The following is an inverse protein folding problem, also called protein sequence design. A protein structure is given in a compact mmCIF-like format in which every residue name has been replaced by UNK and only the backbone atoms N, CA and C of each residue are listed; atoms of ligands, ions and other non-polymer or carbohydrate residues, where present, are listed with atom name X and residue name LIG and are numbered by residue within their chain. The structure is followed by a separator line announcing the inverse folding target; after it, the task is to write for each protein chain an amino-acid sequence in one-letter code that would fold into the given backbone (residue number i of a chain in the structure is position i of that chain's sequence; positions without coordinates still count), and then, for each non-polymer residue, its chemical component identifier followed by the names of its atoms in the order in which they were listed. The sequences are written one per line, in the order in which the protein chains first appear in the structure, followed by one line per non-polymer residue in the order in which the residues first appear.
data_IF_207234486829
#
_entry.id   IF_207234486829
#
_cell.length_a   1.000
_cell.length_b   1.000
_cell.length_c   1.000
_cell.angle_alpha   90.00
_cell.angle_beta   90.00
_cell.angle_gamma   90.00
#
_symmetry.space_group_name_H-M   'P 1'
#
loop_
_entity.id
_entity.type
_entity.pdbx_description
1 polymer ?
2 non-polymer ?
3 water ?
#
# COMPACT_ATOMS: atom_id res chain seq x y z
N UNK A 31 12.86 29.83 19.85
CA UNK A 31 13.38 30.62 18.71
C UNK A 31 13.38 29.65 17.52
N UNK A 32 14.17 28.60 17.68
CA UNK A 32 14.26 27.45 16.75
C UNK A 32 12.88 26.76 16.66
N UNK A 33 12.27 26.48 17.81
CA UNK A 33 10.97 25.80 17.93
C UNK A 33 9.87 26.67 17.31
N UNK A 34 9.89 27.99 17.54
CA UNK A 34 8.90 28.97 17.03
C UNK A 34 9.05 29.15 15.51
N UNK A 35 10.29 29.10 14.98
CA UNK A 35 10.52 29.10 13.51
C UNK A 35 9.92 27.82 12.90
N UNK A 36 10.31 26.69 13.46
CA UNK A 36 9.79 25.34 13.09
C UNK A 36 8.26 25.36 13.12
N UNK A 37 7.64 25.78 14.23
CA UNK A 37 6.16 25.82 14.39
C UNK A 37 5.52 26.72 13.33
N UNK A 38 6.06 27.91 13.10
CA UNK A 38 5.51 28.89 12.15
C UNK A 38 5.53 28.29 10.74
N UNK A 39 6.63 27.64 10.40
CA UNK A 39 6.87 27.09 9.04
C UNK A 39 5.96 25.88 8.80
N UNK A 40 5.79 25.03 9.81
CA UNK A 40 4.93 23.82 9.74
C UNK A 40 3.47 24.24 9.53
N UNK A 41 2.99 25.21 10.31
CA UNK A 41 1.61 25.76 10.25
C UNK A 41 1.37 26.35 8.87
N UNK A 42 2.29 27.21 8.39
CA UNK A 42 2.18 27.83 7.06
C UNK A 42 2.12 26.81 5.94
N UNK A 43 3.04 25.86 5.95
CA UNK A 43 3.16 24.78 4.96
C UNK A 43 1.93 23.91 5.01
N UNK A 44 1.51 23.52 6.21
CA UNK A 44 0.30 22.69 6.38
C UNK A 44 -0.91 23.38 5.73
N UNK A 45 -1.07 24.69 5.96
CA UNK A 45 -2.21 25.46 5.40
C UNK A 45 -2.11 25.51 3.87
N UNK A 46 -0.99 25.95 3.31
CA UNK A 46 -0.90 26.23 1.84
C UNK A 46 -0.81 24.92 1.05
N UNK A 47 0.01 23.95 1.45
CA UNK A 47 0.05 22.62 0.80
C UNK A 47 -1.31 21.94 0.94
N UNK A 48 -1.97 22.12 2.09
CA UNK A 48 -3.36 21.64 2.35
C UNK A 48 -4.31 22.10 1.26
N UNK A 49 -4.21 23.38 0.87
CA UNK A 49 -5.11 24.07 -0.10
C UNK A 49 -4.74 23.72 -1.55
N UNK A 50 -3.47 23.82 -1.93
CA UNK A 50 -3.03 23.70 -3.34
C UNK A 50 -2.16 22.46 -3.59
N UNK A 51 -1.75 21.74 -2.57
CA UNK A 51 -0.91 20.55 -2.79
C UNK A 51 0.57 20.90 -2.87
N UNK A 52 1.37 19.95 -2.39
CA UNK A 52 2.84 19.97 -2.26
C UNK A 52 3.50 20.53 -3.51
N UNK A 53 3.09 20.07 -4.69
CA UNK A 53 3.76 20.34 -5.98
C UNK A 53 3.51 21.79 -6.44
N UNK A 54 2.47 22.48 -5.94
CA UNK A 54 2.02 23.81 -6.42
C UNK A 54 2.59 24.96 -5.57
N UNK A 55 3.22 24.68 -4.43
CA UNK A 55 3.67 25.73 -3.48
C UNK A 55 5.15 25.50 -3.17
N UNK A 56 5.98 26.49 -3.46
CA UNK A 56 7.42 26.49 -3.16
C UNK A 56 7.68 26.97 -1.76
N UNK A 57 8.90 26.71 -1.32
CA UNK A 57 9.37 26.92 0.06
C UNK A 57 9.43 28.42 0.36
N UNK A 58 9.80 29.31 -0.59
CA UNK A 58 9.86 30.74 -0.30
C UNK A 58 8.47 31.35 0.02
N UNK A 59 7.43 30.91 -0.66
CA UNK A 59 6.03 31.32 -0.36
C UNK A 59 5.65 30.87 1.06
N UNK A 60 6.12 29.70 1.45
CA UNK A 60 5.86 29.18 2.83
C UNK A 60 6.62 30.05 3.85
N UNK A 61 7.87 30.42 3.59
CA UNK A 61 8.68 31.28 4.50
C UNK A 61 7.94 32.58 4.79
N UNK A 62 7.45 33.23 3.73
CA UNK A 62 6.70 34.50 3.83
C UNK A 62 5.38 34.30 4.62
N UNK A 63 4.66 33.22 4.34
CA UNK A 63 3.42 32.90 5.08
C UNK A 63 3.76 32.79 6.58
N UNK A 64 4.92 32.23 6.89
CA UNK A 64 5.37 31.92 8.26
C UNK A 64 5.95 33.18 8.92
N UNK A 65 6.27 34.21 8.12
CA UNK A 65 6.91 35.44 8.60
C UNK A 65 8.35 35.16 8.99
N UNK A 66 9.02 34.38 8.15
CA UNK A 66 10.39 33.83 8.35
C UNK A 66 11.21 34.16 7.11
N UNK A 67 12.52 34.41 7.27
CA UNK A 67 13.45 34.61 6.12
C UNK A 67 13.81 33.24 5.54
N UNK A 68 14.07 33.17 4.23
CA UNK A 68 14.61 31.96 3.55
C UNK A 68 15.74 31.35 4.39
N UNK A 69 16.66 32.17 4.88
CA UNK A 69 17.79 31.78 5.74
C UNK A 69 17.35 31.08 7.02
N UNK A 70 16.40 31.64 7.77
CA UNK A 70 15.89 31.04 9.03
C UNK A 70 15.27 29.68 8.70
N UNK A 71 14.63 29.61 7.55
CA UNK A 71 13.93 28.38 7.11
C UNK A 71 14.95 27.29 6.74
N UNK A 72 15.91 27.60 5.88
CA UNK A 72 16.93 26.65 5.38
C UNK A 72 17.78 26.14 6.54
N UNK A 73 17.98 26.94 7.59
CA UNK A 73 18.64 26.55 8.87
C UNK A 73 17.82 25.46 9.60
N UNK A 74 16.48 25.48 9.53
CA UNK A 74 15.61 24.50 10.23
C UNK A 74 15.27 23.31 9.32
N UNK A 75 15.32 23.48 8.00
CA UNK A 75 14.97 22.42 7.04
C UNK A 75 15.88 22.53 5.80
N UNK A 76 16.66 21.49 5.53
CA UNK A 76 17.57 21.41 4.37
C UNK A 76 16.77 21.64 3.08
N UNK A 77 15.62 20.99 2.93
CA UNK A 77 14.85 21.05 1.67
C UNK A 77 13.34 20.95 1.95
N UNK A 78 12.58 21.06 0.87
CA UNK A 78 11.11 21.00 0.81
C UNK A 78 10.57 19.72 1.47
N UNK A 79 11.17 18.58 1.12
CA UNK A 79 10.73 17.24 1.57
C UNK A 79 10.88 17.16 3.09
N UNK A 80 11.96 17.70 3.65
CA UNK A 80 12.25 17.60 5.10
C UNK A 80 11.12 18.28 5.87
N UNK A 81 10.73 19.47 5.41
CA UNK A 81 9.62 20.29 5.98
C UNK A 81 8.33 19.49 5.84
N UNK A 82 8.12 18.86 4.68
CA UNK A 82 6.93 18.00 4.41
C UNK A 82 6.88 16.88 5.44
N UNK A 83 8.01 16.32 5.85
CA UNK A 83 8.07 15.22 6.85
C UNK A 83 7.55 15.70 8.21
N UNK A 84 7.86 16.92 8.64
CA UNK A 84 7.36 17.43 9.95
C UNK A 84 5.86 17.75 9.81
N UNK A 85 5.42 18.17 8.63
CA UNK A 85 3.99 18.50 8.37
C UNK A 85 3.17 17.20 8.50
N UNK A 86 3.63 16.14 7.81
CA UNK A 86 3.00 14.79 7.90
C UNK A 86 2.89 14.36 9.37
N UNK A 87 3.95 14.43 10.15
CA UNK A 87 3.96 14.00 11.57
C UNK A 87 2.82 14.75 12.31
N UNK A 88 2.80 16.06 12.20
CA UNK A 88 1.83 16.90 12.97
C UNK A 88 0.42 16.57 12.47
N UNK A 89 0.21 16.37 11.17
CA UNK A 89 -1.14 16.07 10.61
C UNK A 89 -1.59 14.68 11.10
N UNK A 90 -0.70 13.71 11.15
CA UNK A 90 -1.07 12.32 11.54
C UNK A 90 -1.48 12.33 13.02
N UNK A 91 -0.74 13.02 13.90
CA UNK A 91 -1.11 13.18 15.32
C UNK A 91 -2.54 13.73 15.45
N UNK A 92 -2.87 14.76 14.67
CA UNK A 92 -4.19 15.43 14.71
C UNK A 92 -5.22 14.39 14.25
N UNK A 93 -4.92 13.68 13.18
CA UNK A 93 -5.84 12.68 12.57
C UNK A 93 -6.18 11.60 13.61
N UNK A 94 -5.18 11.07 14.32
CA UNK A 94 -5.37 9.98 15.32
C UNK A 94 -6.13 10.53 16.53
N UNK A 95 -5.81 11.76 16.94
CA UNK A 95 -6.48 12.45 18.06
C UNK A 95 -7.94 12.67 17.67
N UNK A 96 -8.19 13.14 16.45
CA UNK A 96 -9.56 13.33 15.90
C UNK A 96 -10.34 12.01 15.95
N UNK A 97 -9.71 10.93 15.52
CA UNK A 97 -10.36 9.60 15.46
C UNK A 97 -10.63 9.06 16.86
N UNK A 98 -9.69 9.14 17.81
CA UNK A 98 -9.91 8.72 19.21
C UNK A 98 -11.06 9.55 19.82
N UNK A 99 -11.04 10.87 19.60
CA UNK A 99 -12.08 11.80 20.12
C UNK A 99 -13.19 11.92 19.07
N UNK A 100 -13.76 10.78 18.68
CA UNK A 100 -14.82 10.60 17.64
C UNK A 100 -15.43 9.19 17.81
N UNK A 101 -14.57 8.20 18.10
CA UNK A 101 -14.91 6.85 18.65
C UNK A 101 -15.48 6.99 20.06
N UNK A 102 -14.86 7.82 20.92
CA UNK A 102 -15.35 8.21 22.27
C UNK A 102 -16.72 8.89 22.17
N UNK A 103 -16.93 9.68 21.12
CA UNK A 103 -18.18 10.41 20.83
C UNK A 103 -19.23 9.48 20.22
N UNK A 104 -18.85 8.31 19.69
CA UNK A 104 -19.79 7.37 19.02
C UNK A 104 -20.69 6.71 20.07
N UNK A 105 -20.25 6.59 21.32
CA UNK A 105 -20.96 5.87 22.39
C UNK A 105 -21.17 4.39 22.08
N UNK A 106 -20.17 3.77 21.45
CA UNK A 106 -20.11 2.32 21.19
C UNK A 106 -20.05 1.57 22.52
N UNK A 107 -20.93 0.59 22.72
CA UNK A 107 -21.07 -0.19 23.96
C UNK A 107 -20.01 -1.32 24.04
N UNK A 108 -19.67 -1.94 22.90
CA UNK A 108 -18.70 -3.06 22.82
C UNK A 108 -17.45 -2.70 22.00
N UNK A 109 -16.32 -3.41 22.20
CA UNK A 109 -15.21 -3.37 21.25
C UNK A 109 -15.54 -3.54 19.75
N UNK A 110 -16.45 -4.45 19.40
CA UNK A 110 -16.91 -4.67 18.01
C UNK A 110 -17.49 -3.37 17.45
N UNK A 111 -18.35 -2.70 18.22
CA UNK A 111 -18.98 -1.42 17.79
C UNK A 111 -17.94 -0.31 17.74
N UNK A 112 -16.88 -0.42 18.53
CA UNK A 112 -15.81 0.60 18.62
C UNK A 112 -14.95 0.46 17.36
N UNK A 113 -14.74 -0.79 16.91
CA UNK A 113 -14.05 -1.08 15.62
C UNK A 113 -14.87 -0.50 14.47
N UNK A 114 -16.19 -0.69 14.51
CA UNK A 114 -17.10 -0.18 13.44
C UNK A 114 -17.06 1.34 13.42
N UNK A 115 -17.14 1.99 14.60
CA UNK A 115 -17.04 3.45 14.77
C UNK A 115 -15.69 3.94 14.25
N UNK A 116 -14.61 3.21 14.55
CA UNK A 116 -13.23 3.59 14.18
C UNK A 116 -13.09 3.58 12.65
N UNK A 117 -13.63 2.57 11.99
CA UNK A 117 -13.67 2.55 10.50
C UNK A 117 -14.45 3.77 9.97
N UNK A 118 -15.65 4.07 10.46
CA UNK A 118 -16.46 5.26 10.06
C UNK A 118 -15.69 6.55 10.33
N UNK A 119 -15.02 6.63 11.48
CA UNK A 119 -14.23 7.80 11.94
C UNK A 119 -13.15 8.12 10.90
N UNK A 120 -12.48 7.08 10.37
CA UNK A 120 -11.41 7.19 9.35
C UNK A 120 -11.98 7.64 8.01
N UNK A 121 -13.13 7.13 7.59
CA UNK A 121 -13.82 7.64 6.37
C UNK A 121 -14.18 9.12 6.55
N UNK A 122 -14.68 9.49 7.74
CA UNK A 122 -15.11 10.89 8.08
C UNK A 122 -13.88 11.79 7.97
N UNK A 123 -12.76 11.39 8.58
CA UNK A 123 -11.53 12.23 8.74
C UNK A 123 -10.72 12.30 7.43
N UNK A 124 -10.72 11.26 6.61
CA UNK A 124 -9.94 11.19 5.36
C UNK A 124 -10.69 11.96 4.27
N UNK A 125 -11.98 12.22 4.49
CA UNK A 125 -12.78 13.09 3.61
C UNK A 125 -12.48 14.57 3.85
N UNK A 126 -11.85 14.92 4.97
CA UNK A 126 -11.32 16.29 5.22
C UNK A 126 -10.36 16.64 4.10
N UNK A 127 -10.60 17.73 3.35
CA UNK A 127 -9.79 18.06 2.17
C UNK A 127 -8.27 18.19 2.42
N UNK A 128 -7.86 18.69 3.58
CA UNK A 128 -6.44 18.82 4.00
C UNK A 128 -5.83 17.42 4.14
N UNK A 129 -6.52 16.51 4.85
CA UNK A 129 -6.04 15.11 5.08
C UNK A 129 -5.95 14.41 3.72
N UNK A 130 -6.94 14.60 2.84
CA UNK A 130 -6.96 14.04 1.47
C UNK A 130 -5.70 14.48 0.73
N UNK A 131 -5.44 15.78 0.65
CA UNK A 131 -4.32 16.33 -0.16
C UNK A 131 -2.97 15.89 0.43
N UNK A 132 -2.74 16.11 1.72
CA UNK A 132 -1.40 15.91 2.34
C UNK A 132 -1.10 14.42 2.53
N UNK A 133 -2.07 13.65 3.04
CA UNK A 133 -1.85 12.25 3.51
C UNK A 133 -2.14 11.26 2.39
N UNK A 134 -3.26 11.41 1.67
CA UNK A 134 -3.69 10.41 0.65
C UNK A 134 -3.02 10.71 -0.70
N UNK A 135 -2.87 11.97 -1.12
CA UNK A 135 -2.25 12.32 -2.45
C UNK A 135 -0.74 12.60 -2.33
N UNK A 136 -0.30 13.57 -1.53
CA UNK A 136 1.13 13.99 -1.57
C UNK A 136 2.04 13.03 -0.78
N UNK A 137 1.63 12.53 0.38
CA UNK A 137 2.56 11.79 1.27
C UNK A 137 3.12 10.58 0.53
N UNK A 138 2.29 9.75 -0.14
CA UNK A 138 2.81 8.54 -0.78
C UNK A 138 3.90 8.89 -1.82
N UNK A 139 3.68 9.94 -2.61
CA UNK A 139 4.66 10.38 -3.65
C UNK A 139 5.96 10.80 -2.97
N UNK A 140 5.91 11.73 -2.00
CA UNK A 140 7.09 12.43 -1.40
C UNK A 140 7.86 11.48 -0.46
N UNK A 141 7.17 10.65 0.33
CA UNK A 141 7.78 9.69 1.30
C UNK A 141 8.09 8.33 0.62
N UNK A 142 7.39 8.02 -0.47
CA UNK A 142 7.42 6.69 -1.08
C UNK A 142 6.56 5.74 -0.27
N UNK A 143 6.38 4.51 -0.74
CA UNK A 143 5.62 3.44 -0.05
C UNK A 143 6.30 3.09 1.30
N UNK A 144 7.62 2.92 1.35
CA UNK A 144 8.32 2.49 2.58
C UNK A 144 8.08 3.55 3.67
N UNK A 145 8.34 4.81 3.32
CA UNK A 145 8.25 5.96 4.22
C UNK A 145 6.83 6.14 4.70
N UNK A 146 5.87 6.00 3.81
CA UNK A 146 4.45 6.22 4.13
C UNK A 146 3.99 5.14 5.10
N UNK A 147 4.37 3.89 4.87
CA UNK A 147 4.03 2.75 5.75
C UNK A 147 4.60 3.00 7.15
N UNK A 148 5.86 3.48 7.24
CA UNK A 148 6.55 3.77 8.52
C UNK A 148 5.71 4.77 9.34
N UNK A 149 5.31 5.87 8.70
CA UNK A 149 4.52 6.95 9.31
C UNK A 149 3.13 6.42 9.65
N UNK A 150 2.46 5.79 8.69
CA UNK A 150 1.10 5.26 8.84
C UNK A 150 1.08 4.32 10.05
N UNK A 151 2.05 3.41 10.14
CA UNK A 151 2.07 2.35 11.18
C UNK A 151 2.59 2.94 12.49
N UNK A 152 3.53 3.89 12.50
CA UNK A 152 3.97 4.60 13.74
C UNK A 152 2.75 5.25 14.42
N UNK A 153 1.79 5.76 13.66
CA UNK A 153 0.65 6.53 14.23
C UNK A 153 -0.57 5.64 14.48
N UNK A 154 -0.82 4.57 13.72
CA UNK A 154 -2.11 3.83 13.84
C UNK A 154 -1.97 2.43 14.46
N UNK A 155 -0.79 1.82 14.51
CA UNK A 155 -0.66 0.38 14.89
C UNK A 155 -1.18 0.14 16.31
N UNK A 156 -0.66 0.88 17.31
CA UNK A 156 -1.04 0.84 18.73
C UNK A 156 -2.54 0.93 18.94
N UNK A 157 -3.21 1.97 18.41
CA UNK A 157 -4.69 2.12 18.48
C UNK A 157 -5.38 0.88 17.85
N UNK A 158 -4.95 0.47 16.66
CA UNK A 158 -5.49 -0.71 15.93
C UNK A 158 -5.30 -1.99 16.76
N UNK A 159 -4.08 -2.27 17.23
CA UNK A 159 -3.75 -3.44 18.08
C UNK A 159 -4.59 -3.45 19.37
N UNK A 160 -4.73 -2.29 20.01
CA UNK A 160 -5.51 -2.14 21.26
C UNK A 160 -6.97 -2.52 20.99
N UNK A 161 -7.52 -2.04 19.88
CA UNK A 161 -8.95 -2.24 19.50
C UNK A 161 -9.20 -3.74 19.22
N UNK A 162 -8.27 -4.40 18.53
CA UNK A 162 -8.29 -5.87 18.25
C UNK A 162 -8.22 -6.61 19.59
N UNK A 163 -7.30 -6.22 20.48
CA UNK A 163 -7.06 -6.90 21.77
C UNK A 163 -8.36 -6.88 22.57
N UNK A 164 -9.03 -5.75 22.67
CA UNK A 164 -10.29 -5.59 23.44
C UNK A 164 -11.37 -6.51 22.88
N UNK A 165 -11.51 -6.60 21.55
CA UNK A 165 -12.52 -7.42 20.88
C UNK A 165 -12.25 -8.90 21.18
N UNK A 166 -10.97 -9.28 21.26
CA UNK A 166 -10.55 -10.65 21.65
C UNK A 166 -10.95 -10.88 23.12
N UNK A 167 -10.59 -9.95 24.01
CA UNK A 167 -10.84 -10.02 25.48
C UNK A 167 -12.36 -10.18 25.72
N UNK A 168 -13.21 -9.51 24.95
CA UNK A 168 -14.69 -9.56 25.08
C UNK A 168 -15.30 -10.78 24.37
N UNK A 169 -14.50 -11.68 23.80
CA UNK A 169 -15.03 -12.83 23.04
C UNK A 169 -15.67 -12.44 21.71
N UNK A 170 -15.48 -11.22 21.19
CA UNK A 170 -16.16 -10.79 19.93
C UNK A 170 -15.25 -10.99 18.71
N UNK A 171 -14.01 -11.41 18.94
CA UNK A 171 -13.01 -11.65 17.87
C UNK A 171 -12.19 -12.88 18.28
N UNK A 172 -12.14 -13.90 17.43
CA UNK A 172 -11.28 -15.09 17.62
C UNK A 172 -9.85 -14.67 18.00
N UNK A 173 -9.34 -15.29 19.07
CA UNK A 173 -7.90 -15.32 19.42
C UNK A 173 -7.13 -15.65 18.13
N UNK A 174 -6.04 -14.94 17.86
CA UNK A 174 -5.49 -14.73 16.50
C UNK A 174 -4.30 -13.77 16.63
N UNK A 175 -3.26 -13.85 15.79
CA UNK A 175 -2.13 -12.94 15.88
C UNK A 175 -2.56 -11.48 15.61
N UNK A 176 -2.32 -10.62 16.60
CA UNK A 176 -2.81 -9.22 16.71
C UNK A 176 -2.04 -8.32 15.74
N UNK A 177 -0.72 -8.38 15.72
CA UNK A 177 0.09 -7.46 14.88
C UNK A 177 -0.21 -7.71 13.40
N UNK A 178 -0.19 -8.97 12.89
CA UNK A 178 -0.56 -9.24 11.50
C UNK A 178 -1.96 -8.81 11.09
N UNK A 179 -2.97 -9.03 11.92
CA UNK A 179 -4.36 -8.58 11.60
C UNK A 179 -4.37 -7.04 11.54
N UNK A 180 -3.73 -6.37 12.49
CA UNK A 180 -3.59 -4.89 12.53
C UNK A 180 -2.96 -4.36 11.24
N UNK A 181 -1.88 -5.00 10.80
CA UNK A 181 -1.13 -4.55 9.60
C UNK A 181 -2.05 -4.62 8.40
N UNK A 182 -2.69 -5.77 8.23
CA UNK A 182 -3.62 -6.04 7.11
C UNK A 182 -4.77 -5.01 7.16
N UNK A 183 -5.43 -4.81 8.31
CA UNK A 183 -6.57 -3.86 8.42
C UNK A 183 -6.12 -2.46 8.03
N UNK A 184 -4.94 -2.03 8.50
CA UNK A 184 -4.40 -0.69 8.14
C UNK A 184 -4.10 -0.60 6.64
N UNK A 185 -3.56 -1.63 6.00
CA UNK A 185 -3.39 -1.64 4.54
C UNK A 185 -4.73 -1.50 3.82
N UNK A 186 -5.77 -2.16 4.31
CA UNK A 186 -7.12 -2.12 3.73
C UNK A 186 -7.67 -0.72 3.90
N UNK A 187 -7.63 -0.16 5.11
CA UNK A 187 -8.30 1.14 5.38
C UNK A 187 -7.55 2.25 4.67
N UNK A 188 -6.22 2.23 4.70
CA UNK A 188 -5.43 3.22 3.89
C UNK A 188 -5.86 3.15 2.41
N UNK A 189 -5.87 1.95 1.82
CA UNK A 189 -6.27 1.72 0.40
C UNK A 189 -7.72 2.15 0.16
N UNK A 190 -8.63 1.85 1.10
CA UNK A 190 -10.05 2.28 1.04
C UNK A 190 -10.07 3.79 0.81
N UNK A 191 -9.36 4.53 1.66
CA UNK A 191 -9.38 6.00 1.67
C UNK A 191 -8.77 6.54 0.39
N UNK A 192 -7.72 5.91 -0.13
CA UNK A 192 -7.05 6.35 -1.39
C UNK A 192 -7.99 6.10 -2.54
N UNK A 193 -8.77 5.01 -2.50
CA UNK A 193 -9.72 4.67 -3.59
C UNK A 193 -10.75 5.80 -3.68
N UNK A 194 -11.30 6.21 -2.54
CA UNK A 194 -12.30 7.32 -2.43
C UNK A 194 -11.67 8.62 -2.92
N UNK A 195 -10.44 8.93 -2.50
CA UNK A 195 -9.75 10.22 -2.72
C UNK A 195 -9.59 10.52 -4.21
N UNK A 196 -9.37 9.50 -5.05
CA UNK A 196 -9.07 9.69 -6.49
C UNK A 196 -10.22 9.19 -7.35
N UNK A 197 -11.37 8.84 -6.77
CA UNK A 197 -12.54 8.33 -7.53
C UNK A 197 -13.09 9.44 -8.43
N UNK A 198 -13.61 9.07 -9.61
CA UNK A 198 -14.41 9.97 -10.49
C UNK A 198 -15.51 10.59 -9.60
N UNK A 199 -16.30 9.77 -8.89
CA UNK A 199 -17.46 10.23 -8.07
C UNK A 199 -17.21 9.88 -6.60
N UNK A 200 -16.42 10.67 -5.85
CA UNK A 200 -16.08 10.34 -4.46
C UNK A 200 -17.28 10.09 -3.55
N UNK A 201 -18.42 10.73 -3.81
CA UNK A 201 -19.66 10.57 -2.98
C UNK A 201 -20.15 9.11 -3.10
N UNK A 202 -20.11 8.60 -4.34
CA UNK A 202 -20.48 7.20 -4.66
C UNK A 202 -19.40 6.24 -4.12
N UNK A 203 -18.12 6.56 -4.32
CA UNK A 203 -16.98 5.72 -3.89
C UNK A 203 -17.06 5.51 -2.38
N UNK A 204 -17.32 6.57 -1.63
CA UNK A 204 -17.46 6.52 -0.15
C UNK A 204 -18.56 5.53 0.24
N UNK A 205 -19.75 5.68 -0.33
CA UNK A 205 -20.94 4.91 0.11
C UNK A 205 -20.69 3.43 -0.20
N UNK A 206 -20.07 3.13 -1.36
CA UNK A 206 -19.78 1.74 -1.84
C UNK A 206 -18.63 1.10 -1.03
N UNK A 207 -17.54 1.83 -0.84
CA UNK A 207 -16.40 1.41 0.03
C UNK A 207 -16.94 1.22 1.46
N UNK A 208 -17.80 2.09 1.96
CA UNK A 208 -18.37 1.95 3.31
C UNK A 208 -19.12 0.60 3.39
N UNK A 209 -19.89 0.22 2.37
CA UNK A 209 -20.63 -1.07 2.33
C UNK A 209 -19.61 -2.22 2.40
N UNK A 210 -18.55 -2.14 1.59
CA UNK A 210 -17.49 -3.16 1.46
C UNK A 210 -16.74 -3.32 2.79
N UNK A 211 -16.35 -2.22 3.43
CA UNK A 211 -15.61 -2.26 4.72
C UNK A 211 -16.54 -2.84 5.79
N UNK A 212 -17.82 -2.48 5.77
CA UNK A 212 -18.79 -3.04 6.74
C UNK A 212 -18.84 -4.56 6.56
N UNK A 213 -18.91 -5.07 5.33
CA UNK A 213 -18.92 -6.54 5.09
C UNK A 213 -17.58 -7.15 5.53
N UNK A 214 -16.45 -6.53 5.24
CA UNK A 214 -15.10 -7.06 5.60
C UNK A 214 -15.00 -7.23 7.14
N UNK A 215 -15.41 -6.21 7.89
CA UNK A 215 -15.39 -6.10 9.37
C UNK A 215 -16.37 -7.11 9.97
N UNK A 216 -17.56 -7.21 9.41
CA UNK A 216 -18.60 -8.18 9.84
C UNK A 216 -18.09 -9.61 9.60
N UNK A 217 -17.26 -9.82 8.57
CA UNK A 217 -16.62 -11.11 8.27
C UNK A 217 -15.43 -11.39 9.19
N UNK A 218 -14.78 -10.35 9.68
CA UNK A 218 -13.68 -10.49 10.64
C UNK A 218 -14.25 -10.84 12.03
N UNK A 219 -15.45 -10.34 12.36
CA UNK A 219 -15.95 -10.36 13.77
C UNK A 219 -16.81 -11.61 14.11
N UNK A 220 -17.18 -11.77 15.40
CA UNK A 220 -18.03 -12.86 15.99
C UNK A 220 -19.42 -12.32 16.44
N UNK A 221 -20.48 -13.13 16.35
CA UNK A 221 -21.86 -12.74 16.76
C UNK A 221 -22.78 -13.91 17.13
N UNK B 29 19.37 -5.01 -36.05
CA UNK B 29 17.99 -5.33 -36.51
C UNK B 29 17.43 -6.45 -35.60
N UNK B 30 17.57 -7.70 -36.06
CA UNK B 30 17.35 -8.95 -35.28
C UNK B 30 18.31 -8.98 -34.07
N UNK B 31 19.53 -8.46 -34.25
CA UNK B 31 20.58 -8.35 -33.20
C UNK B 31 20.15 -7.31 -32.15
N UNK B 32 19.45 -6.27 -32.59
CA UNK B 32 18.88 -5.23 -31.70
C UNK B 32 17.79 -5.88 -30.82
N UNK B 33 16.93 -6.72 -31.40
CA UNK B 33 15.86 -7.45 -30.68
C UNK B 33 16.47 -8.43 -29.68
N UNK B 34 17.52 -9.17 -30.06
CA UNK B 34 18.27 -10.13 -29.20
C UNK B 34 18.98 -9.42 -28.04
N UNK B 35 19.53 -8.23 -28.28
CA UNK B 35 20.17 -7.36 -27.28
C UNK B 35 19.15 -7.01 -26.20
N UNK B 36 17.98 -6.49 -26.60
CA UNK B 36 16.87 -6.13 -25.68
C UNK B 36 16.56 -7.30 -24.71
N UNK B 37 16.28 -8.48 -25.26
CA UNK B 37 15.96 -9.70 -24.48
C UNK B 37 17.15 -10.09 -23.57
N UNK B 38 18.36 -10.11 -24.10
CA UNK B 38 19.58 -10.51 -23.34
C UNK B 38 19.76 -9.55 -22.16
N UNK B 39 19.58 -8.25 -22.36
CA UNK B 39 19.77 -7.22 -21.31
C UNK B 39 18.70 -7.37 -20.20
N UNK B 40 17.45 -7.59 -20.58
CA UNK B 40 16.34 -7.78 -19.60
C UNK B 40 16.61 -9.03 -18.73
N UNK B 41 16.95 -10.16 -19.36
CA UNK B 41 17.26 -11.46 -18.71
C UNK B 41 18.45 -11.29 -17.76
N UNK B 42 19.53 -10.67 -18.23
CA UNK B 42 20.74 -10.44 -17.43
C UNK B 42 20.49 -9.53 -16.23
N UNK B 43 19.82 -8.40 -16.45
CA UNK B 43 19.45 -7.43 -15.41
C UNK B 43 18.51 -8.11 -14.41
N UNK B 44 17.52 -8.88 -14.90
CA UNK B 44 16.56 -9.58 -14.02
C UNK B 44 17.32 -10.50 -13.07
N UNK B 45 18.28 -11.26 -13.58
CA UNK B 45 19.08 -12.24 -12.79
C UNK B 45 19.91 -11.49 -11.76
N UNK B 46 20.71 -10.49 -12.17
CA UNK B 46 21.69 -9.84 -11.26
C UNK B 46 20.99 -8.95 -10.25
N UNK B 47 20.07 -8.09 -10.67
CA UNK B 47 19.27 -7.28 -9.73
C UNK B 47 18.49 -8.20 -8.78
N UNK B 48 17.96 -9.32 -9.29
CA UNK B 48 17.27 -10.37 -8.51
C UNK B 48 18.12 -10.83 -7.35
N UNK B 49 19.40 -11.07 -7.60
CA UNK B 49 20.40 -11.67 -6.65
C UNK B 49 20.88 -10.61 -5.65
N UNK B 50 21.36 -9.48 -6.14
CA UNK B 50 21.90 -8.34 -5.35
C UNK B 50 20.88 -7.26 -5.66
N UNK B 51 20.71 -6.19 -4.91
CA UNK B 51 19.60 -5.28 -5.27
C UNK B 51 19.87 -4.54 -6.58
N UNK B 52 18.87 -3.79 -7.05
CA UNK B 52 19.01 -2.67 -8.01
C UNK B 52 20.23 -1.78 -7.71
N UNK B 53 20.42 -1.43 -6.43
CA UNK B 53 21.46 -0.48 -5.94
C UNK B 53 22.90 -1.01 -6.13
N UNK B 54 23.09 -2.33 -6.21
CA UNK B 54 24.38 -3.03 -6.06
C UNK B 54 24.93 -3.46 -7.43
N UNK B 55 24.15 -3.30 -8.50
CA UNK B 55 24.58 -3.71 -9.88
C UNK B 55 24.39 -2.55 -10.81
N UNK B 56 25.50 -2.08 -11.39
CA UNK B 56 25.55 -1.04 -12.41
C UNK B 56 25.30 -1.63 -13.77
N UNK B 57 24.97 -0.76 -14.72
CA UNK B 57 24.59 -1.09 -16.11
C UNK B 57 25.80 -1.66 -16.83
N UNK B 58 27.06 -1.22 -16.55
CA UNK B 58 28.22 -1.84 -17.22
C UNK B 58 28.34 -3.35 -16.94
N UNK B 59 28.15 -3.78 -15.71
CA UNK B 59 28.20 -5.23 -15.37
C UNK B 59 27.05 -5.97 -16.05
N UNK B 60 25.91 -5.32 -16.21
CA UNK B 60 24.73 -5.93 -16.90
C UNK B 60 25.08 -6.12 -18.39
N UNK B 61 25.67 -5.12 -19.04
CA UNK B 61 26.06 -5.20 -20.48
C UNK B 61 27.01 -6.38 -20.71
N UNK B 62 27.99 -6.56 -19.81
CA UNK B 62 28.99 -7.66 -19.84
C UNK B 62 28.26 -9.00 -19.64
N UNK B 63 27.35 -9.07 -18.69
CA UNK B 63 26.58 -10.30 -18.39
C UNK B 63 25.85 -10.68 -19.68
N UNK B 64 25.35 -9.70 -20.41
CA UNK B 64 24.53 -9.87 -21.63
C UNK B 64 25.45 -10.15 -22.84
N UNK B 65 26.74 -9.86 -22.72
CA UNK B 65 27.70 -9.97 -23.83
C UNK B 65 27.49 -8.91 -24.88
N UNK B 66 27.11 -7.68 -24.50
CA UNK B 66 26.93 -6.55 -25.48
C UNK B 66 27.67 -5.32 -24.99
N UNK B 67 27.78 -4.33 -25.89
CA UNK B 67 28.47 -3.04 -25.64
C UNK B 67 27.47 -2.08 -24.98
N UNK B 68 28.00 -1.22 -24.12
CA UNK B 68 27.32 -0.05 -23.53
C UNK B 68 26.51 0.68 -24.63
N UNK B 69 27.08 0.89 -25.82
CA UNK B 69 26.41 1.54 -26.98
C UNK B 69 25.14 0.81 -27.43
N UNK B 70 25.18 -0.52 -27.58
CA UNK B 70 23.99 -1.31 -27.99
C UNK B 70 22.94 -1.20 -26.88
N UNK B 71 23.41 -1.14 -25.65
CA UNK B 71 22.51 -1.07 -24.47
C UNK B 71 21.82 0.29 -24.40
N UNK B 72 22.58 1.38 -24.50
CA UNK B 72 22.07 2.77 -24.41
C UNK B 72 21.07 3.03 -25.55
N UNK B 73 21.23 2.40 -26.73
CA UNK B 73 20.27 2.44 -27.87
C UNK B 73 18.92 1.79 -27.45
N UNK B 74 18.93 0.72 -26.65
CA UNK B 74 17.67 0.02 -26.24
C UNK B 74 17.09 0.63 -24.95
N UNK B 75 17.91 1.20 -24.08
CA UNK B 75 17.46 1.73 -22.78
C UNK B 75 18.21 3.02 -22.47
N UNK B 76 17.45 4.11 -22.32
CA UNK B 76 17.97 5.48 -22.10
C UNK B 76 18.82 5.48 -20.83
N UNK B 77 18.38 4.81 -19.77
CA UNK B 77 19.09 4.79 -18.45
C UNK B 77 18.75 3.49 -17.72
N UNK B 78 19.31 3.35 -16.53
CA UNK B 78 19.19 2.19 -15.61
C UNK B 78 17.72 1.93 -15.27
N UNK B 79 16.99 2.99 -14.93
CA UNK B 79 15.59 2.91 -14.45
C UNK B 79 14.73 2.36 -15.59
N UNK B 80 14.97 2.79 -16.82
CA UNK B 80 14.17 2.39 -18.00
C UNK B 80 14.27 0.87 -18.16
N UNK B 81 15.49 0.33 -18.06
CA UNK B 81 15.76 -1.12 -18.13
C UNK B 81 15.07 -1.82 -16.95
N UNK B 82 15.10 -1.21 -15.78
CA UNK B 82 14.42 -1.74 -14.57
C UNK B 82 12.91 -1.86 -14.84
N UNK B 83 12.32 -0.89 -15.55
CA UNK B 83 10.85 -0.91 -15.82
C UNK B 83 10.49 -2.10 -16.73
N UNK B 84 11.36 -2.50 -17.68
CA UNK B 84 11.05 -3.68 -18.53
C UNK B 84 11.21 -4.96 -17.71
N UNK B 85 12.12 -4.95 -16.76
CA UNK B 85 12.38 -6.11 -15.86
C UNK B 85 11.13 -6.32 -14.99
N UNK B 86 10.65 -5.25 -14.35
CA UNK B 86 9.39 -5.28 -13.56
C UNK B 86 8.26 -5.89 -14.40
N UNK B 87 8.02 -5.42 -15.61
CA UNK B 87 6.93 -5.94 -16.47
C UNK B 87 7.09 -7.47 -16.60
N UNK B 88 8.27 -7.96 -16.97
CA UNK B 88 8.49 -9.39 -17.22
C UNK B 88 8.30 -10.16 -15.89
N UNK B 89 8.75 -9.61 -14.75
CA UNK B 89 8.61 -10.32 -13.45
C UNK B 89 7.13 -10.37 -13.04
N UNK B 90 6.37 -9.30 -13.25
CA UNK B 90 4.92 -9.24 -12.92
C UNK B 90 4.15 -10.26 -13.75
N UNK B 91 4.46 -10.37 -15.04
CA UNK B 91 3.86 -11.40 -15.94
C UNK B 91 4.07 -12.80 -15.36
N UNK B 92 5.31 -13.11 -14.92
CA UNK B 92 5.65 -14.42 -14.34
C UNK B 92 4.84 -14.59 -13.05
N UNK B 93 4.74 -13.54 -12.24
CA UNK B 93 4.04 -13.57 -10.92
C UNK B 93 2.55 -13.95 -11.16
N UNK B 94 1.90 -13.32 -12.14
CA UNK B 94 0.45 -13.52 -12.40
C UNK B 94 0.24 -14.89 -13.03
N UNK B 95 1.17 -15.31 -13.87
CA UNK B 95 1.12 -16.62 -14.53
C UNK B 95 1.32 -17.69 -13.45
N UNK B 96 2.28 -17.51 -12.55
CA UNK B 96 2.51 -18.48 -11.45
C UNK B 96 1.27 -18.52 -10.52
N UNK B 97 0.60 -17.40 -10.26
CA UNK B 97 -0.65 -17.36 -9.45
C UNK B 97 -1.80 -18.10 -10.13
N UNK B 98 -2.05 -17.84 -11.40
CA UNK B 98 -3.08 -18.57 -12.19
C UNK B 98 -2.73 -20.08 -12.23
N UNK B 99 -1.47 -20.45 -12.43
CA UNK B 99 -0.99 -21.86 -12.40
C UNK B 99 -1.30 -22.47 -11.04
N UNK B 100 -1.02 -21.77 -9.94
CA UNK B 100 -1.15 -22.37 -8.59
C UNK B 100 -2.63 -22.63 -8.24
N UNK B 101 -3.53 -21.72 -8.63
CA UNK B 101 -5.00 -21.82 -8.42
C UNK B 101 -5.57 -23.01 -9.22
N UNK B 102 -5.21 -23.10 -10.52
CA UNK B 102 -5.59 -24.22 -11.44
C UNK B 102 -5.05 -25.55 -10.91
N UNK B 103 -3.87 -25.53 -10.30
CA UNK B 103 -3.18 -26.70 -9.70
C UNK B 103 -3.85 -27.13 -8.39
N UNK B 104 -4.50 -26.21 -7.67
CA UNK B 104 -5.14 -26.48 -6.35
C UNK B 104 -6.35 -27.41 -6.49
N UNK B 105 -6.96 -27.51 -7.67
CA UNK B 105 -8.13 -28.37 -7.92
C UNK B 105 -9.36 -27.80 -7.26
N UNK B 106 -9.41 -26.46 -7.13
CA UNK B 106 -10.52 -25.71 -6.55
C UNK B 106 -11.77 -25.92 -7.41
N UNK B 107 -12.82 -26.47 -6.82
CA UNK B 107 -14.09 -26.80 -7.52
C UNK B 107 -14.98 -25.54 -7.56
N UNK B 108 -14.91 -24.70 -6.52
CA UNK B 108 -15.74 -23.48 -6.37
C UNK B 108 -14.91 -22.21 -6.47
N UNK B 109 -15.51 -21.07 -6.86
CA UNK B 109 -14.93 -19.74 -6.61
C UNK B 109 -14.40 -19.48 -5.20
N UNK B 110 -15.09 -19.93 -4.16
CA UNK B 110 -14.65 -19.76 -2.75
C UNK B 110 -13.32 -20.47 -2.54
N UNK B 111 -13.19 -21.71 -3.04
CA UNK B 111 -11.93 -22.50 -2.94
C UNK B 111 -10.83 -21.88 -3.80
N UNK B 112 -11.22 -21.16 -4.86
CA UNK B 112 -10.27 -20.54 -5.80
C UNK B 112 -9.70 -19.31 -5.10
N UNK B 113 -10.55 -18.61 -4.34
CA UNK B 113 -10.13 -17.45 -3.53
C UNK B 113 -9.15 -17.94 -2.46
N UNK B 114 -9.46 -19.08 -1.82
CA UNK B 114 -8.57 -19.65 -0.76
C UNK B 114 -7.20 -20.00 -1.36
N UNK B 115 -7.20 -20.67 -2.52
CA UNK B 115 -5.97 -21.01 -3.28
C UNK B 115 -5.19 -19.73 -3.63
N UNK B 116 -5.90 -18.70 -4.11
CA UNK B 116 -5.30 -17.48 -4.67
C UNK B 116 -4.60 -16.72 -3.53
N UNK B 117 -5.21 -16.68 -2.34
CA UNK B 117 -4.56 -16.01 -1.18
C UNK B 117 -3.24 -16.72 -0.87
N UNK B 118 -3.26 -18.06 -0.74
CA UNK B 118 -2.04 -18.88 -0.48
C UNK B 118 -1.02 -18.67 -1.60
N UNK B 119 -1.49 -18.63 -2.84
CA UNK B 119 -0.63 -18.54 -4.04
C UNK B 119 0.17 -17.22 -3.98
N UNK B 120 -0.49 -16.11 -3.58
CA UNK B 120 0.12 -14.76 -3.43
C UNK B 120 1.21 -14.76 -2.35
N UNK B 121 0.95 -15.36 -1.19
CA UNK B 121 1.95 -15.48 -0.12
C UNK B 121 3.12 -16.34 -0.59
N UNK B 122 2.84 -17.44 -1.30
CA UNK B 122 3.87 -18.35 -1.86
C UNK B 122 4.76 -17.54 -2.83
N UNK B 123 4.16 -16.77 -3.72
CA UNK B 123 4.83 -16.11 -4.89
C UNK B 123 5.60 -14.87 -4.44
N UNK B 124 5.10 -14.12 -3.45
CA UNK B 124 5.74 -12.88 -2.94
C UNK B 124 6.90 -13.25 -2.02
N UNK B 125 6.90 -14.47 -1.48
CA UNK B 125 8.01 -15.02 -0.68
C UNK B 125 9.17 -15.49 -1.55
N UNK B 126 8.99 -15.64 -2.87
CA UNK B 126 10.11 -15.92 -3.81
C UNK B 126 11.12 -14.77 -3.68
N UNK B 127 12.40 -15.05 -3.33
CA UNK B 127 13.39 -13.99 -3.10
C UNK B 127 13.59 -12.96 -4.23
N UNK B 128 13.47 -13.37 -5.49
CA UNK B 128 13.52 -12.48 -6.69
C UNK B 128 12.33 -11.49 -6.66
N UNK B 129 11.11 -11.97 -6.41
CA UNK B 129 9.87 -11.13 -6.34
C UNK B 129 10.01 -10.18 -5.14
N UNK B 130 10.52 -10.65 -4.01
CA UNK B 130 10.74 -9.82 -2.79
C UNK B 130 11.66 -8.66 -3.16
N UNK B 131 12.85 -8.95 -3.72
CA UNK B 131 13.88 -7.93 -4.04
C UNK B 131 13.35 -6.93 -5.08
N UNK B 132 12.88 -7.44 -6.23
CA UNK B 132 12.55 -6.56 -7.40
C UNK B 132 11.24 -5.79 -7.22
N UNK B 133 10.20 -6.47 -6.73
CA UNK B 133 8.81 -5.97 -6.73
C UNK B 133 8.49 -5.28 -5.40
N UNK B 134 8.86 -5.87 -4.27
CA UNK B 134 8.49 -5.34 -2.94
C UNK B 134 9.50 -4.29 -2.48
N UNK B 135 10.81 -4.49 -2.68
CA UNK B 135 11.87 -3.55 -2.18
C UNK B 135 12.28 -2.56 -3.28
N UNK B 136 12.73 -2.99 -4.46
CA UNK B 136 13.30 -2.04 -5.46
C UNK B 136 12.17 -1.30 -6.22
N UNK B 137 11.10 -1.95 -6.64
CA UNK B 137 10.18 -1.32 -7.60
C UNK B 137 9.60 -0.03 -7.01
N UNK B 138 9.08 -0.03 -5.75
CA UNK B 138 8.42 1.18 -5.23
C UNK B 138 9.42 2.35 -5.21
N UNK B 139 10.67 2.11 -4.81
CA UNK B 139 11.73 3.17 -4.79
C UNK B 139 12.01 3.68 -6.23
N UNK B 140 12.31 2.78 -7.19
CA UNK B 140 12.81 3.12 -8.58
C UNK B 140 11.69 3.66 -9.48
N UNK B 141 10.49 3.13 -9.39
CA UNK B 141 9.31 3.57 -10.20
C UNK B 141 8.64 4.77 -9.51
N UNK B 142 8.73 4.86 -8.20
CA UNK B 142 8.01 5.87 -7.42
C UNK B 142 6.62 5.37 -7.21
N UNK B 143 5.85 6.10 -6.43
CA UNK B 143 4.51 5.69 -5.94
C UNK B 143 3.55 5.51 -7.14
N UNK B 144 3.37 6.55 -7.96
CA UNK B 144 2.37 6.55 -9.05
C UNK B 144 2.69 5.41 -10.02
N UNK B 145 3.95 5.30 -10.43
CA UNK B 145 4.42 4.29 -11.39
C UNK B 145 4.16 2.88 -10.90
N UNK B 146 4.57 2.63 -9.66
CA UNK B 146 4.48 1.29 -9.05
C UNK B 146 2.99 0.92 -8.91
N UNK B 147 2.16 1.84 -8.42
CA UNK B 147 0.72 1.53 -8.21
C UNK B 147 0.06 1.18 -9.55
N UNK B 148 0.39 1.92 -10.60
CA UNK B 148 -0.16 1.72 -11.97
C UNK B 148 0.17 0.32 -12.48
N UNK B 149 1.42 -0.11 -12.33
CA UNK B 149 1.91 -1.47 -12.68
C UNK B 149 1.21 -2.51 -11.80
N UNK B 150 1.24 -2.34 -10.49
CA UNK B 150 0.62 -3.29 -9.53
C UNK B 150 -0.85 -3.50 -9.90
N UNK B 151 -1.56 -2.39 -10.17
CA UNK B 151 -3.02 -2.40 -10.47
C UNK B 151 -3.24 -3.03 -11.86
N UNK B 152 -2.41 -2.70 -12.86
CA UNK B 152 -2.49 -3.29 -14.25
C UNK B 152 -2.44 -4.83 -14.15
N UNK B 153 -1.63 -5.41 -13.28
CA UNK B 153 -1.37 -6.86 -13.24
C UNK B 153 -2.29 -7.58 -12.25
N UNK B 154 -2.80 -6.97 -11.16
CA UNK B 154 -3.55 -7.73 -10.13
C UNK B 154 -5.07 -7.48 -10.14
N UNK B 155 -5.56 -6.33 -10.65
CA UNK B 155 -6.97 -5.90 -10.49
C UNK B 155 -7.92 -6.90 -11.19
N UNK B 156 -7.64 -7.18 -12.46
CA UNK B 156 -8.41 -8.09 -13.35
C UNK B 156 -8.62 -9.46 -12.71
N UNK B 157 -7.55 -10.15 -12.33
CA UNK B 157 -7.63 -11.48 -11.67
C UNK B 157 -8.47 -11.35 -10.38
N UNK B 158 -8.22 -10.31 -9.56
CA UNK B 158 -8.95 -10.08 -8.29
C UNK B 158 -10.46 -9.84 -8.55
N UNK B 159 -10.80 -8.93 -9.47
CA UNK B 159 -12.21 -8.63 -9.89
C UNK B 159 -12.89 -9.91 -10.41
N UNK B 160 -12.20 -10.68 -11.23
CA UNK B 160 -12.74 -11.92 -11.88
C UNK B 160 -13.11 -12.92 -10.80
N UNK B 161 -12.24 -13.06 -9.80
CA UNK B 161 -12.42 -14.04 -8.70
C UNK B 161 -13.64 -13.65 -7.85
N UNK B 162 -13.78 -12.36 -7.55
CA UNK B 162 -14.92 -11.79 -6.78
C UNK B 162 -16.20 -11.99 -7.59
N UNK B 163 -16.17 -11.67 -8.89
CA UNK B 163 -17.36 -11.76 -9.78
C UNK B 163 -17.87 -13.21 -9.74
N UNK B 164 -16.99 -14.19 -9.91
CA UNK B 164 -17.39 -15.63 -9.95
C UNK B 164 -18.07 -16.02 -8.63
N UNK B 165 -17.52 -15.59 -7.50
CA UNK B 165 -18.01 -15.93 -6.15
C UNK B 165 -19.39 -15.32 -5.98
N UNK B 166 -19.62 -14.12 -6.50
CA UNK B 166 -20.96 -13.45 -6.48
C UNK B 166 -21.91 -14.27 -7.36
N UNK B 167 -21.52 -14.60 -8.59
CA UNK B 167 -22.39 -15.33 -9.56
C UNK B 167 -22.80 -16.68 -8.95
N UNK B 168 -21.92 -17.34 -8.21
CA UNK B 168 -22.18 -18.65 -7.56
C UNK B 168 -22.96 -18.49 -6.24
N UNK B 169 -23.33 -17.29 -5.82
CA UNK B 169 -23.96 -17.04 -4.51
C UNK B 169 -23.03 -17.28 -3.33
N UNK B 170 -21.71 -17.35 -3.52
CA UNK B 170 -20.74 -17.65 -2.42
C UNK B 170 -20.18 -16.35 -1.83
N UNK B 171 -20.56 -15.21 -2.41
CA UNK B 171 -20.17 -13.88 -1.95
C UNK B 171 -21.35 -12.95 -2.17
N UNK B 172 -21.76 -12.24 -1.13
CA UNK B 172 -22.82 -11.23 -1.14
C UNK B 172 -22.59 -10.28 -2.31
N UNK B 173 -23.65 -10.04 -3.07
CA UNK B 173 -23.65 -9.02 -4.14
C UNK B 173 -23.17 -7.69 -3.52
N UNK B 174 -22.18 -7.04 -4.11
CA UNK B 174 -21.58 -5.80 -3.55
C UNK B 174 -20.72 -5.17 -4.65
N UNK B 175 -20.29 -3.91 -4.51
CA UNK B 175 -19.48 -3.27 -5.53
C UNK B 175 -18.15 -4.01 -5.69
N UNK B 176 -17.87 -4.49 -6.91
CA UNK B 176 -16.71 -5.35 -7.28
C UNK B 176 -15.40 -4.55 -7.21
N UNK B 177 -15.31 -3.39 -7.84
CA UNK B 177 -14.02 -2.65 -7.92
C UNK B 177 -13.56 -2.25 -6.51
N UNK B 178 -14.41 -1.64 -5.65
CA UNK B 178 -14.03 -1.33 -4.26
C UNK B 178 -13.59 -2.51 -3.38
N UNK B 179 -14.26 -3.66 -3.47
CA UNK B 179 -13.87 -4.87 -2.70
C UNK B 179 -12.49 -5.31 -3.20
N UNK B 180 -12.30 -5.35 -4.52
CA UNK B 180 -11.02 -5.70 -5.17
C UNK B 180 -9.90 -4.78 -4.66
N UNK B 181 -10.14 -3.49 -4.61
CA UNK B 181 -9.09 -2.50 -4.28
C UNK B 181 -8.74 -2.68 -2.80
N UNK B 182 -9.74 -2.87 -1.94
CA UNK B 182 -9.51 -3.08 -0.48
C UNK B 182 -8.68 -4.35 -0.29
N UNK B 183 -9.09 -5.45 -0.93
CA UNK B 183 -8.41 -6.76 -0.79
C UNK B 183 -6.97 -6.63 -1.28
N UNK B 184 -6.74 -5.87 -2.34
CA UNK B 184 -5.37 -5.67 -2.89
C UNK B 184 -4.54 -4.84 -1.90
N UNK B 185 -5.11 -3.85 -1.25
CA UNK B 185 -4.39 -3.14 -0.17
C UNK B 185 -4.01 -4.09 0.97
N UNK B 186 -4.88 -5.01 1.33
CA UNK B 186 -4.64 -5.98 2.41
C UNK B 186 -3.52 -6.93 1.97
N UNK B 187 -3.61 -7.48 0.77
CA UNK B 187 -2.63 -8.50 0.29
C UNK B 187 -1.27 -7.82 0.04
N UNK B 188 -1.24 -6.61 -0.52
CA UNK B 188 0.02 -5.84 -0.70
C UNK B 188 0.67 -5.58 0.67
N UNK B 189 -0.11 -5.16 1.67
CA UNK B 189 0.41 -4.92 3.04
C UNK B 189 0.90 -6.26 3.61
N UNK B 190 0.13 -7.34 3.41
CA UNK B 190 0.52 -8.68 3.90
C UNK B 190 1.94 -8.98 3.39
N UNK B 191 2.15 -8.83 2.08
CA UNK B 191 3.41 -9.19 1.39
C UNK B 191 4.58 -8.34 1.93
N UNK B 192 4.36 -7.03 2.11
CA UNK B 192 5.40 -6.09 2.58
C UNK B 192 5.75 -6.46 4.02
N UNK B 193 4.75 -6.85 4.81
CA UNK B 193 4.93 -7.13 6.25
C UNK B 193 5.86 -8.35 6.34
N UNK B 194 5.61 -9.38 5.57
CA UNK B 194 6.44 -10.62 5.56
C UNK B 194 7.84 -10.30 5.04
N UNK B 195 7.97 -9.52 3.97
CA UNK B 195 9.25 -9.19 3.29
C UNK B 195 10.26 -8.51 4.24
N UNK B 196 9.78 -7.73 5.20
CA UNK B 196 10.60 -6.90 6.12
C UNK B 196 10.61 -7.48 7.53
N UNK B 197 9.97 -8.62 7.79
CA UNK B 197 9.78 -9.15 9.17
C UNK B 197 11.13 -9.62 9.73
N UNK B 198 11.32 -9.47 11.04
CA UNK B 198 12.33 -10.18 11.85
C UNK B 198 12.30 -11.67 11.47
N UNK B 199 11.15 -12.34 11.60
CA UNK B 199 11.00 -13.81 11.41
C UNK B 199 10.01 -14.05 10.29
N UNK B 200 10.42 -13.92 9.01
CA UNK B 200 9.48 -13.99 7.89
C UNK B 200 8.64 -15.28 7.88
N UNK B 201 9.22 -16.41 8.36
CA UNK B 201 8.57 -17.74 8.36
C UNK B 201 7.34 -17.67 9.26
N UNK B 202 7.50 -17.02 10.40
CA UNK B 202 6.43 -16.80 11.39
C UNK B 202 5.41 -15.79 10.84
N UNK B 203 5.87 -14.66 10.29
CA UNK B 203 5.00 -13.59 9.72
C UNK B 203 4.09 -14.20 8.66
N UNK B 204 4.63 -15.00 7.76
CA UNK B 204 3.88 -15.67 6.66
C UNK B 204 2.79 -16.53 7.27
N UNK B 205 3.16 -17.42 8.19
CA UNK B 205 2.21 -18.44 8.73
C UNK B 205 1.06 -17.70 9.44
N UNK B 206 1.37 -16.65 10.20
CA UNK B 206 0.40 -15.85 11.01
C UNK B 206 -0.49 -14.96 10.12
N UNK B 207 0.09 -14.28 9.15
CA UNK B 207 -0.68 -13.50 8.14
C UNK B 207 -1.58 -14.45 7.35
N UNK B 208 -1.08 -15.62 6.98
CA UNK B 208 -1.88 -16.65 6.26
C UNK B 208 -3.12 -16.97 7.14
N UNK B 209 -2.94 -17.22 8.44
CA UNK B 209 -4.04 -17.56 9.38
C UNK B 209 -5.09 -16.42 9.37
N UNK B 210 -4.64 -15.18 9.47
CA UNK B 210 -5.51 -13.99 9.62
C UNK B 210 -6.30 -13.77 8.31
N UNK B 211 -5.63 -13.86 7.16
CA UNK B 211 -6.34 -13.68 5.86
C UNK B 211 -7.37 -14.82 5.71
N UNK B 212 -6.98 -16.05 6.03
CA UNK B 212 -7.88 -17.21 5.88
C UNK B 212 -9.10 -17.02 6.78
N UNK B 213 -8.93 -16.56 8.02
CA UNK B 213 -10.07 -16.27 8.93
C UNK B 213 -10.95 -15.17 8.34
N UNK B 214 -10.37 -14.10 7.81
CA UNK B 214 -11.16 -12.96 7.27
C UNK B 214 -12.05 -13.48 6.13
N UNK B 215 -11.49 -14.25 5.18
CA UNK B 215 -12.26 -14.65 3.96
C UNK B 215 -13.24 -15.76 4.32
N UNK B 216 -12.89 -16.67 5.23
CA UNK B 216 -13.82 -17.67 5.76
C UNK B 216 -15.00 -17.00 6.48
N UNK B 217 -14.82 -15.79 6.99
CA UNK B 217 -15.91 -14.99 7.57
C UNK B 217 -16.75 -14.25 6.53
N UNK B 218 -16.29 -14.05 5.30
CA UNK B 218 -17.11 -13.38 4.25
C UNK B 218 -17.72 -14.43 3.31
N UNK B 219 -17.12 -15.61 3.17
CA UNK B 219 -17.45 -16.53 2.07
C UNK B 219 -18.60 -17.46 2.54
N UNK B 220 -19.70 -17.40 1.79
CA UNK B 220 -20.81 -18.36 1.87
C UNK B 220 -20.38 -19.67 1.18
N UNK B 221 -19.53 -20.44 1.85
CA UNK B 221 -18.78 -21.55 1.23
C UNK B 221 -17.29 -21.32 1.45
#
# INVERSE_FOLDING_TARGET
MGSSHHHHHHSSGLVPRGSHMEIKRRTQEERSAATREALITGARKLWGLRGYAEVGTPEIATEAGVTRGAMYHQFADKAALFRDVVEVVEQDVMARMATLVAASGAATPADAIRAAVDAWLEVSGDPEVRQLILLDAPVVLGWAGFRDVAQRYSLGMTEQLITEAIRAGQLARQPVRPLAQVLIGALDEAAMFIATADDPKRARRETRQVLRRLIDGMLNG
MGSSHHHHHHSSGLVPRGSHMEIKRRTQEERSAATREALITGARKLWGLRGYAEVGTPEIATEAGVTRGAMYHQFADKAALFRDVVEVVEQDVMARMATLVAASGAATPADAIRAAVDAWLEVSGDPEVRQLILLDAPVVLGWAGFRDVAQRYSLGMTEQLITEAIRAGQLARQPVRPLAQVLIGALDEAAMFIATADDPKRARRETRQVLRRLIDGMLNG
#
